data_IF_498734663765
#
_entry.id   IF_498734663765
#
_cell.length_a   1.000
_cell.length_b   1.000
_cell.length_c   1.000
_cell.angle_alpha   90.00
_cell.angle_beta   90.00
_cell.angle_gamma   90.00
#
_symmetry.space_group_name_H-M   'P 1'
#
loop_
_entity.id
_entity.type
_entity.pdbx_description
1 polymer ?
#
# COMPACT_ATOMS: atom_id res chain seq x y z
N UNK A 1 -6.73 1.63 27.73
CA UNK A 1 -7.30 1.78 26.39
C UNK A 1 -8.59 0.95 26.69
N UNK A 2 -10.12 1.59 26.25
CA UNK A 2 -11.39 0.56 26.23
C UNK A 2 -11.40 0.62 25.07
N UNK A 3 -11.89 -0.63 24.29
CA UNK A 3 -12.79 -0.86 23.03
C UNK A 3 -13.92 -0.88 23.46
N UNK A 4 -14.67 0.19 23.08
CA UNK A 4 -15.99 -0.46 23.31
C UNK A 4 -16.77 -1.24 22.30
N UNK A 5 -17.11 -2.78 22.17
CA UNK A 5 -17.74 -3.49 21.49
C UNK A 5 -19.11 -2.92 20.95
N UNK A 6 -19.03 -1.97 20.11
CA UNK A 6 -20.30 -1.46 19.24
C UNK A 6 -20.22 -2.41 17.91
N UNK A 7 -21.09 -4.10 17.65
CA UNK A 7 -21.23 -3.89 16.39
C UNK A 7 -22.27 -3.36 15.81
N UNK A 8 -21.97 -2.63 14.42
CA UNK A 8 -22.38 -2.86 13.31
C UNK A 8 -21.24 -3.66 12.01
N UNK A 9 -22.14 -4.63 11.86
CA UNK A 9 -20.82 -5.71 11.08
C UNK A 9 -20.12 -5.18 10.24
N UNK A 10 -21.33 -4.32 9.70
CA UNK A 10 -20.18 -3.90 7.98
C UNK A 10 -18.76 -3.03 8.50
N UNK A 11 -19.08 -2.36 9.92
CA UNK A 11 -17.56 -1.09 9.90
C UNK A 11 -16.84 -1.56 10.80
N UNK A 12 -16.80 -3.19 11.55
CA UNK A 12 -15.67 -3.25 12.29
C UNK A 12 -15.76 -2.85 13.69
N UNK A 13 -14.73 -2.54 14.15
CA UNK A 13 -14.89 -2.06 15.91
C UNK A 13 -14.39 -0.94 15.79
N UNK A 14 -15.34 0.18 16.24
CA UNK A 14 -14.34 1.19 17.10
C UNK A 14 -13.32 1.60 18.17
N UNK A 15 -12.02 1.81 17.69
CA UNK A 15 -11.59 2.04 18.46
C UNK A 15 -11.09 3.48 19.21
N UNK A 16 -11.45 3.47 20.57
CA UNK A 16 -11.45 4.92 21.09
C UNK A 16 -10.50 5.06 22.04
N UNK A 17 -9.78 6.14 21.91
CA UNK A 17 -8.46 6.78 22.60
C UNK A 17 -9.01 7.93 23.58
N UNK A 18 -8.98 7.43 24.63
CA UNK A 18 -8.86 8.87 25.85
C UNK A 18 -7.54 9.56 25.93
N UNK A 19 -7.47 10.67 25.66
CA UNK A 19 -6.71 12.07 25.96
C UNK A 19 -6.32 12.22 27.18
N UNK A 20 -5.70 12.54 27.85
CA UNK A 20 -5.49 13.25 28.84
C UNK A 20 -6.14 14.56 29.36
N UNK A 21 -6.53 14.48 30.02
CA UNK A 21 -7.00 16.02 30.17
C UNK A 21 -6.95 17.31 30.33
N UNK A 22 -5.79 17.06 30.40
CA UNK A 22 -4.99 18.49 30.18
C UNK A 22 -4.40 18.88 28.57
N UNK A 23 -4.38 17.93 28.07
CA UNK A 23 -4.33 18.00 26.47
C UNK A 23 -5.49 18.89 25.96
N UNK A 24 -6.19 18.90 26.02
CA UNK A 24 -7.77 19.69 25.56
C UNK A 24 -7.57 20.78 26.17
N UNK A 25 -7.25 21.43 26.99
CA UNK A 25 -7.56 23.04 27.75
C UNK A 25 -6.38 24.04 27.28
N UNK A 26 -4.89 22.91 26.28
CA UNK A 26 -4.10 24.40 26.39
C UNK A 26 -3.13 23.66 25.39
N UNK A 27 -3.66 22.69 24.48
CA UNK A 27 -2.85 22.13 23.46
C UNK A 27 -3.25 22.97 21.80
N UNK A 28 -2.60 24.00 21.28
CA UNK A 28 -2.08 24.45 19.67
C UNK A 28 -1.53 22.94 18.85
N UNK A 29 -0.61 22.33 19.82
CA UNK A 29 0.66 21.14 18.92
C UNK A 29 -0.44 20.20 18.79
N UNK A 30 0.61 19.38 17.59
CA UNK A 30 0.17 18.20 17.16
C UNK A 30 0.16 17.55 17.70
N UNK A 31 -1.15 16.51 18.15
CA UNK A 31 -1.02 15.02 18.81
C UNK A 31 -0.45 13.91 18.04
N UNK A 32 0.58 13.35 18.62
CA UNK A 32 0.94 12.13 18.02
C UNK A 32 0.83 11.03 18.91
N UNK A 33 0.08 9.85 18.17
CA UNK A 33 -0.48 8.81 18.85
C UNK A 33 -0.03 7.34 18.25
N UNK A 34 0.80 6.63 19.05
CA UNK A 34 1.55 5.48 18.23
C UNK A 34 0.52 4.32 18.84
N UNK A 35 0.09 3.86 18.10
CA UNK A 35 -0.82 2.14 18.36
C UNK A 35 0.20 1.39 17.68
N UNK A 36 0.92 -0.05 18.68
CA UNK A 36 1.35 -1.14 18.16
C UNK A 36 -0.07 -2.24 17.79
N UNK A 37 -0.10 -2.60 16.50
CA UNK A 37 -1.09 -3.76 16.45
C UNK A 37 -0.81 -4.46 15.23
N UNK A 38 -1.59 -5.92 15.41
CA UNK A 38 -1.48 -6.90 14.64
C UNK A 38 -2.93 -7.06 13.78
N UNK A 39 -2.46 -7.39 12.28
CA UNK A 39 -3.82 -7.62 11.78
C UNK A 39 -4.37 -9.51 12.13
N UNK A 40 -5.48 -9.16 11.91
CA UNK A 40 -6.14 -10.81 11.62
C UNK A 40 -5.92 -11.48 10.34
N UNK A 41 -5.31 -12.45 10.57
CA UNK A 41 -5.35 -13.66 9.42
C UNK A 41 -6.65 -13.20 7.91
N UNK A 42 -7.77 -12.92 8.65
CA UNK A 42 -8.85 -13.20 7.89
C UNK A 42 -9.37 -11.58 7.82
N UNK A 43 -8.10 -10.25 7.59
CA UNK A 43 -8.22 -9.14 7.10
C UNK A 43 -8.77 -9.23 6.17
N UNK A 44 -9.82 -8.28 5.71
CA UNK A 44 -10.50 -8.19 4.59
C UNK A 44 -10.17 -7.50 3.13
N UNK A 45 -9.35 -6.37 4.11
CA UNK A 45 -8.57 -5.57 3.07
C UNK A 45 -6.91 -6.52 2.43
N UNK A 46 -6.70 -7.37 2.43
CA UNK A 46 -5.53 -7.86 2.35
C UNK A 46 -5.68 -9.38 2.27
N UNK A 47 -5.37 -10.08 0.61
CA UNK A 47 -5.52 -10.94 0.52
C UNK A 47 -3.99 -11.70 0.56
N UNK A 48 -4.12 -12.72 0.70
CA UNK A 48 -2.73 -13.65 1.01
C UNK A 48 -2.51 -14.87 0.39
N UNK A 49 -1.74 -15.35 -0.52
CA UNK A 49 -2.02 -16.10 -2.03
C UNK A 49 -0.17 -16.84 -1.11
N UNK A 50 -0.61 -18.47 -0.85
CA UNK A 50 0.20 -19.26 -1.22
C UNK A 50 1.29 -19.70 -2.18
N UNK A 51 2.13 -20.44 -2.06
CA UNK A 51 2.98 -20.63 -3.75
C UNK A 51 2.45 -20.97 -4.50
N UNK A 52 1.04 -21.70 -4.51
CA UNK A 52 0.54 -22.75 -5.53
C UNK A 52 -0.39 -21.97 -6.45
N UNK A 53 -0.96 -20.71 -5.25
CA UNK A 53 -1.65 -19.64 -6.21
C UNK A 53 -0.94 -18.36 -6.97
N UNK A 54 0.71 -18.31 -6.57
CA UNK A 54 1.23 -17.59 -7.94
C UNK A 54 1.87 -18.34 -9.08
N UNK A 55 2.09 -17.55 -9.98
CA UNK A 55 2.23 -17.97 -11.59
C UNK A 55 3.79 -18.20 -11.38
N UNK A 56 4.62 -18.13 -10.26
CA UNK A 56 6.40 -18.74 -10.20
C UNK A 56 6.01 -20.39 -9.43
N UNK A 57 5.27 -20.50 -8.63
CA UNK A 57 4.91 -21.55 -8.00
C UNK A 57 5.55 -21.48 -7.07
N UNK A 58 6.56 -20.30 -6.34
CA UNK A 58 7.97 -20.69 -5.40
C UNK A 58 7.71 -19.99 -4.02
N UNK A 59 7.00 -19.29 -4.27
CA UNK A 59 7.10 -17.90 -3.53
C UNK A 59 6.07 -17.42 -2.88
N UNK A 60 5.75 -16.79 -1.64
CA UNK A 60 4.06 -16.33 -1.34
C UNK A 60 3.93 -14.92 -2.16
N UNK A 61 2.52 -14.76 -2.38
CA UNK A 61 2.38 -12.90 -2.54
C UNK A 61 1.26 -12.69 -1.98
N UNK A 62 1.32 -11.25 -1.37
CA UNK A 62 0.60 -10.44 -1.03
C UNK A 62 0.13 -9.46 -1.59
N UNK A 63 -1.19 -9.02 -1.85
CA UNK A 63 -1.62 -7.64 -2.31
C UNK A 63 -3.18 -6.93 -1.46
N UNK A 64 -2.57 -5.77 -1.05
CA UNK A 64 -3.75 -5.11 -0.39
C UNK A 64 -5.13 -4.42 -1.34
N UNK A 65 -6.39 -4.47 -1.00
CA UNK A 65 -7.30 -3.59 -1.57
C UNK A 65 -8.39 -3.04 -0.32
N UNK A 66 -7.96 -1.72 -0.98
CA UNK A 66 -8.80 -1.01 0.70
C UNK A 66 -10.04 -0.20 0.39
N UNK A 67 -10.27 -0.01 -1.34
CA UNK A 67 -11.57 0.72 -1.48
C UNK A 67 -12.88 -0.40 -0.86
N UNK A 68 -14.08 -0.16 -0.39
CA UNK A 68 -14.13 1.06 -0.36
C UNK A 68 -13.89 1.50 1.21
N UNK A 69 -13.49 0.57 2.21
CA UNK A 69 -13.61 0.58 3.75
C UNK A 69 -13.04 -0.46 4.59
N UNK A 70 -11.91 -0.79 3.75
CA UNK A 70 -10.99 -1.98 4.07
C UNK A 70 -9.84 -1.75 4.70
N UNK A 71 -9.13 -0.06 4.64
CA UNK A 71 -7.81 -0.22 5.10
C UNK A 71 -7.87 -0.29 6.75
N UNK A 72 -9.09 -0.11 7.39
CA UNK A 72 -9.52 -0.28 8.71
C UNK A 72 -8.97 -1.68 9.14
N UNK A 73 -9.13 -2.67 8.41
CA UNK A 73 -8.59 -4.04 8.08
C UNK A 73 -7.23 -4.42 8.89
N UNK A 74 -6.29 -3.52 7.86
CA UNK A 74 -5.05 -3.60 8.00
C UNK A 74 -4.47 -2.73 8.76
N UNK A 75 -4.98 -1.25 8.92
CA UNK A 75 -4.28 -0.32 10.20
C UNK A 75 -5.65 0.47 10.50
N UNK A 76 -5.54 0.82 11.79
CA UNK A 76 -5.75 1.86 12.62
C UNK A 76 -6.14 3.09 12.27
N UNK A 77 -6.90 3.43 11.08
CA UNK A 77 -7.13 4.60 10.62
C UNK A 77 -8.58 5.17 10.95
N UNK A 78 -8.77 6.74 10.39
CA UNK A 78 -9.91 7.38 10.08
C UNK A 78 -10.20 7.40 8.19
N UNK A 79 -10.97 5.94 8.56
CA UNK A 79 -11.29 5.31 7.33
C UNK A 79 -12.46 5.73 6.45
N UNK A 80 -12.22 7.14 5.93
CA UNK A 80 -13.09 7.97 5.43
C UNK A 80 -12.34 8.93 4.05
N UNK A 81 -13.28 9.04 3.03
CA UNK A 81 -12.72 9.84 1.87
C UNK A 81 -12.77 11.29 2.34
N UNK A 82 -13.38 11.43 3.46
CA UNK A 82 -13.06 12.69 3.94
C UNK A 82 -11.47 13.35 4.71
N UNK A 83 -11.35 12.15 4.71
CA UNK A 83 -9.67 12.76 5.70
C UNK A 83 -8.55 12.04 4.74
N UNK A 84 -7.95 13.18 4.61
CA UNK A 84 -6.51 12.97 3.98
C UNK A 84 -5.10 12.82 4.38
N UNK A 85 -4.48 12.53 4.18
CA UNK A 85 -2.79 12.42 4.93
C UNK A 85 -1.91 12.07 3.83
N UNK A 86 -0.77 12.47 4.18
CA UNK A 86 0.80 11.77 3.82
C UNK A 86 1.26 11.23 4.82
N UNK A 87 1.79 9.94 3.93
CA UNK A 87 2.41 8.63 4.57
C UNK A 87 3.79 8.67 4.19
N UNK A 88 4.89 7.91 5.75
CA UNK A 88 5.77 6.67 5.22
C UNK A 88 5.67 5.53 5.96
N UNK A 89 6.18 4.96 5.33
CA UNK A 89 6.20 3.36 5.55
C UNK A 89 7.66 2.42 5.25
N UNK A 90 7.83 1.75 6.63
CA UNK A 90 8.96 1.19 6.62
C UNK A 90 8.14 -0.63 6.88
N UNK A 91 8.57 -1.85 5.23
CA UNK A 91 8.03 -2.33 5.56
C UNK A 91 9.54 -3.86 5.00
N UNK A 92 9.24 -4.89 6.23
CA UNK A 92 10.03 -5.71 6.36
C UNK A 92 9.96 -7.35 5.81
N UNK A 93 10.19 -8.07 4.71
CA UNK A 93 9.80 -9.22 4.02
C UNK A 93 11.02 -9.87 3.94
N UNK A 94 10.76 -11.32 3.45
CA UNK A 94 11.84 -12.08 2.96
C UNK A 94 12.99 -11.24 1.46
N UNK A 95 14.33 -11.64 2.01
CA UNK A 95 15.25 -10.88 1.03
C UNK A 95 14.74 -11.66 -0.67
N UNK A 96 14.11 -13.01 -0.56
CA UNK A 96 13.78 -13.15 -1.98
C UNK A 96 12.80 -12.51 -2.56
N UNK A 97 11.81 -11.59 -1.36
CA UNK A 97 11.23 -10.61 -1.81
C UNK A 97 11.06 -9.38 -1.90
N UNK A 98 10.12 -8.46 -3.30
CA UNK A 98 9.92 -7.39 -3.32
C UNK A 98 8.88 -6.51 -2.46
N UNK A 99 8.79 -5.62 -1.73
CA UNK A 99 7.59 -5.15 -1.25
C UNK A 99 7.18 -3.64 -2.21
N UNK A 100 5.94 -3.42 -2.87
CA UNK A 100 5.76 -2.31 -3.16
C UNK A 100 5.01 -1.24 -2.33
N UNK A 101 4.41 0.05 -2.90
CA UNK A 101 3.51 0.57 -1.83
C UNK A 101 3.03 2.00 -2.55
N UNK A 102 1.53 2.43 -2.54
CA UNK A 102 1.03 3.41 -3.15
C UNK A 102 2.23 5.29 -2.87
N UNK A 103 3.32 4.63 -2.80
CA UNK A 103 4.61 5.60 -2.60
C UNK A 103 5.66 5.49 -2.93
N UNK A 104 6.39 7.08 -3.30
CA UNK A 104 7.71 6.62 -3.73
C UNK A 104 8.82 5.97 -2.78
N UNK A 105 9.55 5.10 -3.47
CA UNK A 105 11.02 3.96 -2.93
C UNK A 105 11.51 5.03 -2.53
N UNK A 106 12.11 4.71 -1.14
CA UNK A 106 13.19 5.71 -0.75
C UNK A 106 14.37 4.69 -0.59
N UNK A 107 14.61 3.62 -1.32
CA UNK A 107 15.65 2.59 -0.88
C UNK A 107 15.11 1.49 0.12
N UNK A 108 16.05 0.36 0.23
CA UNK A 108 15.68 -0.79 0.62
C UNK A 108 17.07 -0.99 1.38
N UNK A 109 17.16 -1.56 3.09
CA UNK A 109 17.95 -2.30 3.79
C UNK A 109 18.10 -3.53 4.00
N UNK A 110 18.82 -4.05 3.48
CA UNK A 110 19.35 -6.42 3.77
C UNK A 110 20.04 -6.04 5.16
N UNK A 111 19.43 -7.11 5.85
CA UNK A 111 19.61 -7.76 7.35
C UNK A 111 20.27 -9.01 6.67
N UNK A 112 21.22 -9.74 6.19
CA UNK A 112 21.51 -10.59 5.68
C UNK A 112 22.04 -11.87 7.28
N UNK A 113 21.95 -11.17 7.96
CA UNK A 113 21.90 -12.78 9.69
C UNK A 113 20.40 -13.30 9.24
N UNK A 114 19.17 -11.96 9.26
CA UNK A 114 17.85 -12.32 9.36
C UNK A 114 17.42 -13.02 8.03
N UNK A 115 18.07 -12.97 7.10
CA UNK A 115 17.44 -12.90 5.54
C UNK A 115 16.03 -11.96 4.99
N UNK A 116 16.04 -10.77 6.07
CA UNK A 116 14.67 -9.86 5.92
C UNK A 116 15.69 -8.62 4.88
N UNK A 117 15.19 -8.20 4.37
CA UNK A 117 15.18 -6.55 4.03
C UNK A 117 14.14 -5.84 4.31
N UNK A 118 14.35 -3.94 4.35
CA UNK A 118 13.47 -3.63 4.99
C UNK A 118 13.53 -2.05 3.74
N UNK A 119 11.92 -1.96 2.88
CA UNK A 119 11.95 -1.01 2.29
C UNK A 119 11.18 0.00 2.54
N UNK A 120 11.88 0.86 2.16
CA UNK A 120 10.93 2.58 3.09
C UNK A 120 10.47 3.06 1.89
N UNK A 121 9.28 4.14 2.44
CA UNK A 121 8.47 4.86 1.31
C UNK A 121 8.41 5.65 2.06
N UNK A 122 7.69 6.88 1.06
CA UNK A 122 7.00 8.05 1.41
C UNK A 122 6.15 8.57 0.08
N UNK A 123 5.53 8.88 0.70
CA UNK A 123 3.83 9.52 0.25
C UNK A 123 4.08 11.07 0.60
N UNK A 124 4.46 11.70 -0.29
CA UNK A 124 4.22 13.20 -0.13
C UNK A 124 3.04 13.91 -0.44
N UNK A 125 2.08 13.54 -1.31
CA UNK A 125 0.75 14.19 -1.44
C UNK A 125 -0.37 13.84 -0.32
N UNK A 126 -1.12 14.11 -0.08
CA UNK A 126 -2.32 13.97 0.87
C UNK A 126 -3.10 13.10 0.13
N UNK A 127 -3.42 11.81 0.74
CA UNK A 127 -4.06 10.49 -0.21
C UNK A 127 -5.07 10.02 1.11
N UNK A 128 -6.64 9.69 0.93
CA UNK A 128 -7.58 8.67 1.78
C UNK A 128 -6.78 7.61 2.07
N UNK A 129 -7.49 6.92 2.71
CA UNK A 129 -7.00 5.99 3.41
C UNK A 129 -7.07 4.70 2.61
N UNK A 130 -8.42 4.73 2.07
CA UNK A 130 -8.62 3.30 0.79
C UNK A 130 -7.44 3.57 -0.39
N UNK A 131 -6.07 4.62 -0.73
CA UNK A 131 -5.44 4.68 -1.50
C UNK A 131 -4.48 4.02 -0.94
N UNK A 132 -4.43 3.87 -0.07
CA UNK A 132 -2.38 3.23 0.81
C UNK A 132 -2.57 1.97 0.30
N UNK A 133 -1.96 1.62 -0.74
CA UNK A 133 -1.77 -0.02 -1.46
C UNK A 133 -0.08 -0.63 -0.74
N UNK A 134 -0.41 -2.02 -0.40
CA UNK A 134 0.72 -2.70 -0.67
C UNK A 134 1.02 -3.94 -1.57
N UNK A 135 1.90 -4.12 -1.43
CA UNK A 135 2.20 -5.37 -2.37
C UNK A 135 3.61 -6.21 -1.51
N UNK A 136 3.86 -7.55 -1.63
CA UNK A 136 4.81 -8.19 -1.34
C UNK A 136 4.53 -9.73 -2.38
N UNK A 137 5.80 -9.70 -2.55
CA UNK A 137 6.04 -10.98 -3.77
C UNK A 137 7.13 -11.14 -4.53
N UNK A 138 7.25 -12.06 -5.55
CA UNK A 138 8.32 -12.17 -5.89
C UNK A 138 8.05 -11.44 -7.70
N UNK A 139 8.25 -10.04 -7.51
CA UNK A 139 8.29 -9.19 -8.41
C UNK A 139 9.52 -8.77 -9.00
N UNK A 140 9.23 -8.64 -10.36
CA UNK A 140 10.11 -7.96 -11.47
C UNK A 140 10.17 -6.64 -12.34
N UNK A 141 10.53 -5.59 -12.66
CA UNK A 141 10.33 -4.33 -13.28
C UNK A 141 11.09 -4.44 -14.58
N UNK A 142 10.25 -3.14 -15.57
CA UNK A 142 10.99 -2.87 -16.33
C UNK A 142 10.64 -1.77 -16.61
N UNK A 143 11.61 -0.50 -16.97
CA UNK A 143 11.03 0.77 -17.03
C UNK A 143 10.55 0.77 -18.77
N UNK A 144 9.49 1.39 -18.39
CA UNK A 144 8.23 1.46 -19.80
C UNK A 144 8.52 3.31 -20.49
N UNK A 145 8.84 4.16 -19.81
CA UNK A 145 9.00 5.34 -20.00
C UNK A 145 10.06 6.34 -18.70
N UNK A 146 10.82 7.56 -18.58
CA UNK A 146 11.42 8.03 -18.15
C UNK A 146 10.60 8.29 -15.81
N UNK A 147 9.46 8.02 -16.46
CA UNK A 147 8.58 8.35 -15.35
C UNK A 147 7.53 7.06 -15.76
N UNK A 148 7.62 6.08 -15.68
CA UNK A 148 6.56 4.69 -15.66
C UNK A 148 7.83 3.63 -16.10
N UNK A 149 6.81 2.46 -15.06
CA UNK A 149 7.62 0.89 -14.66
C UNK A 149 6.30 0.31 -14.56
N UNK A 150 6.89 -0.36 -15.39
CA UNK A 150 5.76 -1.89 -14.87
C UNK A 150 6.14 -3.16 -13.88
N UNK A 151 5.62 -3.18 -13.21
CA UNK A 151 6.16 -5.05 -12.28
C UNK A 151 5.01 -5.84 -12.56
N UNK A 152 5.57 -6.91 -12.47
CA UNK A 152 4.87 -8.21 -12.23
C UNK A 152 5.73 -9.20 -12.02
N UNK A 153 5.19 -10.67 -11.69
CA UNK A 153 5.82 -11.83 -11.77
C UNK A 153 6.58 -12.10 -13.08
N UNK A 154 8.19 -12.35 -12.76
CA UNK A 154 9.04 -12.88 -13.92
C UNK A 154 8.62 -13.33 -15.19
N UNK A 155 7.54 -14.39 -14.86
CA UNK A 155 6.99 -14.81 -16.17
C UNK A 155 5.76 -13.87 -17.33
N UNK A 156 5.50 -12.81 -16.32
CA UNK A 156 4.80 -11.98 -16.90
C UNK A 156 4.96 -10.40 -17.43
N UNK A 157 6.63 -10.18 -16.91
CA UNK A 157 7.10 -8.69 -17.04
C UNK A 157 7.07 -8.32 -18.40
N UNK A 158 7.77 -9.28 -18.99
CA UNK A 158 7.94 -9.23 -20.95
C UNK A 158 6.30 -8.48 -21.16
N UNK A 159 5.35 -9.62 -21.21
CA UNK A 159 4.29 -9.39 -21.97
C UNK A 159 3.99 -8.23 -21.29
N UNK A 160 3.65 -7.64 -20.08
CA UNK A 160 3.18 -6.82 -19.37
C UNK A 160 3.53 -4.95 -19.99
N UNK A 161 5.24 -5.46 -20.44
CA UNK A 161 6.02 -4.08 -20.97
C UNK A 161 4.90 -4.52 -22.17
N UNK A 162 5.05 -5.24 -23.35
CA UNK A 162 4.25 -5.23 -24.50
C UNK A 162 2.80 -4.63 -24.52
N UNK A 163 2.08 -5.14 -23.54
CA UNK A 163 0.78 -4.75 -23.37
C UNK A 163 0.66 -2.69 -22.74
N UNK A 164 1.38 -2.51 -22.19
CA UNK A 164 1.58 -1.55 -21.20
C UNK A 164 3.03 -0.39 -21.54
N UNK A 165 3.34 -0.53 -22.88
CA UNK A 165 4.04 0.65 -23.89
C UNK A 165 3.73 2.01 -24.57
N UNK A 166 2.32 1.96 -24.69
CA UNK A 166 1.80 3.07 -24.96
C UNK A 166 1.38 4.18 -23.79
N UNK A 167 1.55 3.59 -21.97
CA UNK A 167 1.51 4.43 -20.93
C UNK A 167 1.80 6.21 -20.73
N UNK A 168 2.88 5.91 -21.48
CA UNK A 168 3.69 7.32 -21.59
C UNK A 168 2.94 8.59 -22.30
N UNK A 169 2.02 7.89 -23.40
CA UNK A 169 1.38 8.59 -24.75
C UNK A 169 0.23 8.85 -23.85
N UNK A 170 -0.75 7.79 -23.05
CA UNK A 170 -1.86 8.12 -22.01
C UNK A 170 -1.53 9.17 -21.35
N UNK A 171 -0.18 9.27 -20.32
CA UNK A 171 -0.42 10.71 -19.50
C UNK A 171 0.11 11.50 -20.00
N UNK A 172 0.71 11.93 -21.28
CA UNK A 172 0.58 13.17 -21.98
C UNK A 172 -0.97 13.77 -21.90
N UNK A 173 -1.19 12.71 -22.83
CA UNK A 173 -3.00 13.62 -23.30
C UNK A 173 -3.27 13.74 -21.94
N UNK A 174 -3.33 12.95 -21.24
CA UNK A 174 -4.08 13.54 -19.82
C UNK A 174 -3.32 14.88 -19.14
N UNK A 175 -2.39 14.73 -19.70
CA UNK A 175 -1.85 16.18 -18.71
C UNK A 175 -1.81 17.51 -19.79
N UNK A 176 -2.35 17.46 -20.37
CA UNK A 176 -2.70 18.18 -21.67
C UNK A 176 -4.50 19.06 -21.38
N UNK A 177 -4.73 17.76 -20.85
CA UNK A 177 -6.40 18.27 -20.92
C UNK A 177 -6.89 18.51 -19.47
N UNK A 178 -6.41 17.95 -18.48
CA UNK A 178 -6.34 17.75 -17.12
C UNK A 178 -5.58 18.74 -15.83
N UNK A 179 -4.34 18.84 -16.70
CA UNK A 179 -3.26 19.83 -16.08
C UNK A 179 -2.15 18.71 -15.49
N UNK A 180 -1.26 19.09 -14.76
CA UNK A 180 0.07 18.45 -14.86
C UNK A 180 0.03 17.21 -13.63
N UNK A 181 0.97 16.08 -13.96
CA UNK A 181 0.35 14.97 -12.90
C UNK A 181 1.16 15.03 -11.74
N UNK A 182 0.69 15.30 -10.43
CA UNK A 182 1.30 16.01 -9.43
C UNK A 182 2.05 14.79 -8.49
N UNK A 183 1.65 13.56 -8.95
CA UNK A 183 2.67 12.17 -8.28
C UNK A 183 3.82 11.79 -8.52
N UNK A 184 4.12 12.78 -8.96
CA UNK A 184 5.57 12.58 -10.06
C UNK A 184 6.40 10.73 -11.06
N UNK A 185 5.73 10.14 -10.23
CA UNK A 185 6.52 8.48 -11.24
C UNK A 185 4.40 7.93 -11.19
N UNK A 186 4.48 7.46 -12.60
CA UNK A 186 3.28 6.44 -12.66
C UNK A 186 3.59 4.83 -12.96
N UNK A 187 3.67 4.34 -11.60
CA UNK A 187 4.07 2.55 -11.91
C UNK A 187 2.85 1.58 -11.95
N UNK A 188 3.15 0.69 -12.84
CA UNK A 188 1.87 -0.34 -13.17
C UNK A 188 2.24 -1.55 -12.64
N UNK A 189 1.40 -2.37 -11.77
CA UNK A 189 1.74 -3.93 -11.20
C UNK A 189 0.57 -4.82 -11.81
N UNK A 190 0.74 -5.64 -12.89
CA UNK A 190 0.08 -6.36 -13.05
C UNK A 190 0.04 -8.01 -11.74
N UNK A 191 -1.33 -7.79 -11.32
CA UNK A 191 -1.33 -8.63 -10.49
C UNK A 191 -1.83 -10.25 -10.50
N UNK A 192 -1.53 -11.11 -9.38
CA UNK A 192 -2.33 -12.35 -10.26
C UNK A 192 -3.27 -12.75 -10.24
N UNK A 193 -3.67 -13.34 -11.06
CA UNK A 193 -5.34 -13.47 -11.77
C UNK A 193 -6.58 -13.41 -10.42
N UNK A 194 -6.33 -14.06 -9.11
CA UNK A 194 -7.14 -13.87 -8.22
C UNK A 194 -7.61 -12.05 -7.57
N UNK A 195 -7.02 -11.07 -8.37
CA UNK A 195 -7.09 -9.44 -8.18
C UNK A 195 -8.60 -9.56 -8.26
N UNK A 196 -9.47 -9.22 -7.81
CA UNK A 196 -11.06 -8.63 -8.08
C UNK A 196 -11.44 -8.01 -8.43
N UNK A 197 -11.64 -8.42 -9.81
CA UNK A 197 -12.83 -7.37 -10.96
C UNK A 197 -13.74 -6.49 -10.49
#
# INVERSE_FOLDING_TARGET
FKVIKGKVSAFGEALHIALPQDWCKESKKALQVRIKYKTDPDATGIQWLEPVQTLGGKHPYLFTQFQPILSRSAFPCFDTPGVKYTYTAQVTCATELVALMSAISEGKKENTTTKQVTYSFRQPVPISSYLVALVVGDLQSRDISPRCKVWSEPAMVEKTVFEFANTERFLKLAEEICGKYEWTRYDLLCLPPSFPC
#
